data_IF_503085448882
#
_entry.id   IF_503085448882
#
_cell.length_a   1.000
_cell.length_b   1.000
_cell.length_c   1.000
_cell.angle_alpha   90.00
_cell.angle_beta   90.00
_cell.angle_gamma   90.00
#
_symmetry.space_group_name_H-M   'P 1'
#
loop_
_entity.id
_entity.type
_entity.pdbx_description
1 polymer ?
#
# COMPACT_ATOMS: atom_id res chain seq x y z
N UNK A 1 -10.64 -6.23 -7.24
CA UNK A 1 -12.02 -5.64 -6.67
C UNK A 1 -12.58 -6.96 -5.85
N UNK A 2 -12.47 -7.42 -4.99
CA UNK A 2 -13.47 -8.83 -4.41
C UNK A 2 -14.68 -8.95 -4.91
N UNK A 3 -14.67 -10.45 -4.96
CA UNK A 3 -16.60 -10.31 -4.87
C UNK A 3 -17.05 -9.49 -6.29
N UNK A 4 -16.70 -9.33 -7.78
CA UNK A 4 -16.44 -8.72 -8.44
C UNK A 4 -17.94 -9.28 -9.31
N UNK A 5 -18.34 -10.59 -9.44
CA UNK A 5 -19.24 -11.06 -9.84
C UNK A 5 -20.30 -11.08 -8.82
N UNK A 6 -21.00 -10.25 -7.92
CA UNK A 6 -21.56 -9.94 -7.28
C UNK A 6 -22.17 -8.32 -7.07
N UNK A 7 -20.98 -7.98 -8.36
CA UNK A 7 -21.70 -6.46 -8.54
C UNK A 7 -21.56 -6.15 -10.02
N UNK A 8 -22.49 -4.96 -10.28
CA UNK A 8 -23.01 -4.93 -11.61
C UNK A 8 -21.75 -3.72 -12.32
N UNK A 9 -21.48 -3.93 -13.19
CA UNK A 9 -20.80 -3.25 -14.04
C UNK A 9 -20.42 -1.45 -14.06
N UNK A 10 -21.38 -0.81 -13.30
CA UNK A 10 -21.66 0.21 -13.51
C UNK A 10 -20.62 0.91 -12.16
N UNK A 11 -21.08 -0.28 -10.84
CA UNK A 11 -20.24 -0.25 -9.48
C UNK A 11 -18.89 -0.47 -9.66
N UNK A 12 -18.75 -1.52 -10.31
CA UNK A 12 -17.20 -1.70 -10.64
C UNK A 12 -16.59 -1.22 -11.29
N UNK A 13 -16.73 -0.20 -12.37
CA UNK A 13 -16.34 0.68 -13.24
C UNK A 13 -15.85 1.81 -12.17
N UNK A 14 -16.87 2.21 -10.91
CA UNK A 14 -16.43 3.37 -10.10
C UNK A 14 -15.53 3.41 -8.95
N UNK A 15 -15.83 1.49 -8.67
CA UNK A 15 -14.87 1.27 -7.49
C UNK A 15 -13.34 1.29 -8.19
N UNK A 16 -12.74 0.80 -9.47
CA UNK A 16 -11.71 0.84 -10.16
C UNK A 16 -11.27 2.47 -10.04
N UNK A 17 -12.43 3.27 -10.68
CA UNK A 17 -11.69 4.76 -10.69
C UNK A 17 -11.75 5.53 -9.33
N UNK A 18 -12.48 4.78 -8.30
CA UNK A 18 -11.76 5.09 -6.80
C UNK A 18 -10.53 4.91 -6.13
N UNK A 19 -10.23 3.06 -6.70
CA UNK A 19 -9.25 2.88 -6.43
C UNK A 19 -8.07 3.79 -6.63
N UNK A 20 -8.13 4.51 -7.84
CA UNK A 20 -6.62 5.54 -8.55
C UNK A 20 -6.94 6.22 -8.45
N UNK A 21 -8.04 6.98 -7.52
CA UNK A 21 -7.82 8.29 -6.77
C UNK A 21 -7.28 8.09 -4.89
N UNK A 22 -7.49 6.92 -4.41
CA UNK A 22 -6.83 6.73 -2.94
C UNK A 22 -5.37 7.48 -2.63
N UNK A 23 -5.39 8.27 -1.72
CA UNK A 23 -4.26 9.14 -1.58
C UNK A 23 -3.06 8.13 -0.50
N UNK A 24 -2.09 8.35 -0.39
CA UNK A 24 -1.43 7.40 0.58
C UNK A 24 -1.53 7.99 1.91
N UNK A 25 -1.48 6.84 2.76
CA UNK A 25 -2.05 7.05 4.43
C UNK A 25 -0.39 7.23 4.90
N UNK A 26 -0.47 7.29 6.15
CA UNK A 26 0.59 7.44 6.68
C UNK A 26 1.18 6.55 7.17
N UNK A 27 -0.14 5.06 7.70
CA UNK A 27 -0.14 4.34 7.85
C UNK A 27 -1.12 3.57 6.93
N UNK A 28 -0.88 2.65 6.14
CA UNK A 28 -1.77 1.79 5.58
C UNK A 28 -1.92 0.81 6.25
N UNK A 29 -2.90 -0.16 5.91
CA UNK A 29 -2.75 -1.55 6.41
C UNK A 29 -3.05 -2.93 4.94
N UNK A 30 -2.62 -3.69 5.01
CA UNK A 30 -2.95 -5.09 3.77
C UNK A 30 -4.66 -5.16 4.13
N UNK A 31 -5.39 -5.17 3.17
CA UNK A 31 -6.71 -5.20 2.99
C UNK A 31 -6.95 -6.38 3.69
N UNK A 32 -8.01 -7.53 4.71
CA UNK A 32 -8.02 -8.59 5.13
C UNK A 32 -8.84 -9.38 4.09
N UNK A 33 -9.49 -8.35 2.98
CA UNK A 33 -10.26 -9.40 1.78
C UNK A 33 -9.39 -8.90 0.41
N UNK A 34 -8.66 -9.79 -0.11
CA UNK A 34 -7.83 -9.52 -1.56
C UNK A 34 -8.64 -9.76 -2.88
N UNK A 35 -7.80 -10.06 -3.62
CA UNK A 35 -8.27 -10.57 -4.98
C UNK A 35 -7.08 -11.50 -5.23
N UNK A 36 -5.61 -11.13 -5.10
CA UNK A 36 -4.51 -11.83 -4.90
C UNK A 36 -3.54 -11.22 -6.24
N UNK A 37 -3.66 -10.23 -6.62
CA UNK A 37 -2.90 -9.27 -7.38
C UNK A 37 -2.28 -8.31 -7.11
N UNK A 38 -2.86 -7.96 -5.48
CA UNK A 38 -2.23 -6.88 -4.92
C UNK A 38 -0.82 -6.81 -4.41
N UNK A 39 -0.33 -7.81 -4.60
CA UNK A 39 1.24 -8.34 -4.74
C UNK A 39 1.85 -7.70 -5.99
N UNK A 40 1.40 -8.18 -7.25
CA UNK A 40 1.64 -7.80 -8.18
C UNK A 40 1.68 -6.76 -8.63
N UNK A 41 0.56 -6.30 -8.20
CA UNK A 41 0.35 -4.77 -8.29
C UNK A 41 1.21 -3.65 -7.86
N UNK A 42 1.70 -4.22 -6.62
CA UNK A 42 2.69 -3.20 -5.92
C UNK A 42 3.84 -3.18 -6.60
N UNK A 43 4.80 -4.36 -7.13
CA UNK A 43 5.31 -4.61 -7.93
C UNK A 43 6.01 -4.09 -9.35
N UNK A 44 4.22 -3.80 -9.69
CA UNK A 44 4.12 -3.31 -11.13
C UNK A 44 4.34 -2.03 -10.78
N UNK A 45 4.16 -1.47 -9.96
CA UNK A 45 3.81 0.23 -10.14
C UNK A 45 5.28 0.72 -9.28
N UNK A 46 6.15 0.33 -9.17
CA UNK A 46 7.87 1.04 -9.38
C UNK A 46 8.01 1.70 -7.85
N UNK A 47 7.08 1.57 -7.05
CA UNK A 47 7.22 2.12 -5.87
C UNK A 47 7.89 1.67 -4.68
N UNK A 48 7.85 0.68 -4.98
CA UNK A 48 8.83 -0.12 -4.15
C UNK A 48 9.84 0.04 -4.56
N UNK A 49 11.37 -0.89 -3.73
CA UNK A 49 12.87 -0.61 -4.20
C UNK A 49 12.51 -2.07 -3.96
N UNK A 50 13.37 -3.11 -5.43
CA UNK A 50 13.76 -4.32 -5.08
C UNK A 50 14.78 -4.50 -5.49
N UNK A 51 15.23 -5.89 -4.79
CA UNK A 51 16.34 -5.99 -4.93
C UNK A 51 17.55 -7.00 -6.22
N UNK A 52 17.98 -5.85 -7.02
CA UNK A 52 18.37 -6.44 -8.33
C UNK A 52 19.25 -7.57 -8.09
N UNK A 53 20.19 -7.74 -6.92
CA UNK A 53 21.09 -8.85 -7.10
C UNK A 53 20.96 -9.65 -5.50
N UNK A 54 20.96 -10.95 -5.48
CA UNK A 54 20.79 -11.60 -4.06
C UNK A 54 22.50 -11.05 -3.43
N UNK A 55 22.47 -10.81 -1.86
CA UNK A 55 23.31 -10.93 -0.81
C UNK A 55 22.60 -10.82 0.30
N UNK A 56 23.52 -10.60 1.25
CA UNK A 56 23.33 -10.49 2.89
C UNK A 56 23.49 -8.94 3.31
N UNK A 57 22.66 -8.66 3.74
CA UNK A 57 22.30 -7.22 3.91
C UNK A 57 23.57 -6.80 5.34
N UNK A 58 24.63 -5.98 5.09
CA UNK A 58 25.04 -5.47 5.86
C UNK A 58 24.90 -4.53 6.92
N UNK A 59 23.77 -3.33 6.51
CA UNK A 59 23.61 -2.14 6.93
C UNK A 59 21.97 -1.93 6.51
N UNK A 60 21.32 -1.31 7.32
CA UNK A 60 20.07 -0.80 6.84
C UNK A 60 19.95 0.36 7.54
N UNK A 61 19.45 1.49 6.89
CA UNK A 61 18.97 3.05 7.38
C UNK A 61 17.99 3.42 6.50
N UNK A 62 17.31 4.59 7.13
CA UNK A 62 15.99 5.21 6.32
C UNK A 62 16.38 5.65 4.99
N UNK A 63 17.91 6.34 4.85
CA UNK A 63 18.42 6.73 3.70
C UNK A 63 19.09 5.58 2.37
N UNK A 64 19.20 5.01 2.91
CA UNK A 64 20.06 3.94 1.96
C UNK A 64 20.38 2.33 2.58
N UNK A 65 20.17 1.48 1.89
CA UNK A 65 20.19 -0.15 1.96
C UNK A 65 21.54 -0.22 1.57
N UNK A 66 22.34 -1.49 2.36
CA UNK A 66 23.84 -1.55 1.82
C UNK A 66 23.38 -3.10 2.02
N UNK A 67 23.51 -4.00 0.61
CA UNK A 67 23.81 -4.84 0.36
C UNK A 67 24.73 -5.53 0.01
N UNK A 68 25.53 -6.54 0.19
CA UNK A 68 26.81 -7.42 -0.03
C UNK A 68 26.61 -8.74 -0.74
N UNK A 69 27.22 -8.86 -1.64
CA UNK A 69 26.64 -9.36 -3.41
C UNK A 69 27.86 -10.07 -4.15
N UNK A 70 28.14 -11.51 -4.15
CA UNK A 70 29.29 -11.69 -4.95
C UNK A 70 30.52 -11.05 -4.87
N UNK A 71 30.71 -10.54 -3.73
CA UNK A 71 32.24 -9.60 -3.26
C UNK A 71 32.24 -8.05 -3.45
N UNK A 72 31.21 -7.72 -3.82
CA UNK A 72 31.06 -6.31 -3.70
C UNK A 72 29.56 -5.70 -2.87
N UNK A 73 30.17 -4.51 -2.71
CA UNK A 73 29.43 -3.71 -1.97
C UNK A 73 28.10 -2.69 -2.56
N UNK A 74 26.80 -3.26 -2.68
CA UNK A 74 25.86 -2.73 -3.42
C UNK A 74 25.25 -1.33 -2.38
N UNK A 75 25.05 0.24 -2.89
CA UNK A 75 24.14 0.83 -1.72
C UNK A 75 23.20 1.39 -2.49
N UNK A 76 21.95 0.96 -1.94
CA UNK A 76 20.57 1.32 -2.67
C UNK A 76 20.23 2.66 -1.89
N UNK A 77 20.33 3.68 -2.84
CA UNK A 77 19.40 4.69 -1.79
C UNK A 77 18.25 4.85 -1.70
N UNK A 78 17.63 5.48 -0.66
CA UNK A 78 15.63 5.00 -0.62
C UNK A 78 15.40 7.07 -0.96
N UNK A 79 14.18 7.25 -1.20
CA UNK A 79 13.41 8.34 -1.30
C UNK A 79 12.95 8.15 0.11
N UNK A 80 12.80 9.49 0.52
CA UNK A 80 12.61 9.89 1.84
C UNK A 80 11.56 11.93 1.43
N UNK A 81 10.91 11.80 1.94
CA UNK A 81 9.61 12.89 1.97
C UNK A 81 9.79 13.63 0.32
N UNK A 82 9.99 12.80 -0.32
CA UNK A 82 10.01 13.12 -1.74
C UNK A 82 8.59 14.08 -2.24
N UNK A 83 8.07 14.95 -2.68
CA UNK A 83 6.92 15.54 -3.39
C UNK A 83 6.79 14.94 -4.47
N UNK A 84 5.04 14.43 -4.92
CA UNK A 84 4.99 13.56 -5.98
C UNK A 84 4.48 15.02 -6.76
N UNK A 85 3.87 14.71 -8.19
CA UNK A 85 3.41 15.79 -8.95
C UNK A 85 1.68 15.87 -8.44
N UNK A 86 1.05 15.17 -7.59
CA UNK A 86 -0.30 15.05 -7.18
C UNK A 86 -0.09 15.58 -5.74
N UNK A 87 1.49 16.03 -5.53
CA UNK A 87 1.26 16.75 -3.75
C UNK A 87 1.05 15.98 -3.11
N UNK A 88 1.46 14.50 -3.45
CA UNK A 88 1.77 13.42 -1.89
C UNK A 88 2.83 13.26 -1.94
N UNK A 89 3.15 12.66 -0.46
CA UNK A 89 4.33 12.05 -0.15
C UNK A 89 4.57 10.85 -0.53
N UNK A 90 6.12 10.77 -1.38
CA UNK A 90 6.65 9.74 -1.55
C UNK A 90 7.81 9.58 -0.25
N UNK A 91 7.56 8.33 0.04
CA UNK A 91 8.15 8.00 1.12
C UNK A 91 8.71 6.52 1.14
N UNK A 92 10.06 5.94 1.15
CA UNK A 92 10.37 4.49 1.28
C UNK A 92 10.69 4.29 2.68
N UNK A 93 10.47 3.32 3.12
CA UNK A 93 10.15 2.94 4.51
C UNK A 93 11.20 1.21 4.35
N UNK A 94 12.67 0.80 4.39
CA UNK A 94 13.11 -0.27 4.71
C UNK A 94 12.58 -1.39 5.42
N UNK A 95 11.75 -2.65 4.87
CA UNK A 95 11.72 -3.84 5.37
C UNK A 95 12.46 -4.70 5.82
N UNK A 96 13.80 -4.52 5.62
CA UNK A 96 14.71 -5.49 5.73
C UNK A 96 15.57 -5.75 6.88
N UNK A 97 15.82 -6.15 7.79
CA UNK A 97 16.53 -6.40 9.32
C UNK A 97 17.81 -6.50 8.29
N UNK A 98 18.95 -6.01 9.21
CA UNK A 98 20.35 -6.47 9.13
C UNK A 98 20.83 -7.76 9.20
N UNK A 99 21.57 -8.26 8.32
CA UNK A 99 21.74 -9.70 8.61
C UNK A 99 21.21 -10.14 8.14
N UNK A 100 19.67 -10.28 7.19
CA UNK A 100 19.16 -10.83 6.30
C UNK A 100 19.56 -11.56 5.06
N UNK A 101 19.55 -12.46 4.81
CA UNK A 101 20.29 -12.84 3.04
C UNK A 101 18.57 -12.68 2.49
N UNK A 102 18.76 -12.05 1.05
CA UNK A 102 17.76 -11.25 0.03
C UNK A 102 18.32 -12.06 -1.33
N UNK A 103 17.61 -12.66 -1.87
CA UNK A 103 17.09 -13.30 -2.97
C UNK A 103 17.02 -12.10 -4.30
N UNK A 104 17.35 -12.13 -5.67
CA UNK A 104 16.85 -11.24 -6.63
C UNK A 104 15.21 -11.40 -6.34
N UNK A 105 14.67 -10.28 -6.92
CA UNK A 105 13.32 -9.53 -7.03
C UNK A 105 12.69 -9.78 -5.84
N UNK A 106 13.15 -9.87 -4.60
CA UNK A 106 13.06 -9.28 -3.46
C UNK A 106 12.67 -8.27 -3.04
N UNK A 107 11.91 -8.07 -2.00
CA UNK A 107 11.42 -6.42 -1.72
C UNK A 107 12.12 -6.51 -0.56
N UNK A 108 13.01 -4.66 -0.67
CA UNK A 108 13.97 -4.33 0.67
C UNK A 108 13.27 -3.13 1.23
N UNK A 109 12.58 -2.32 0.38
CA UNK A 109 11.85 -1.20 0.78
C UNK A 109 10.60 -1.14 0.55
N UNK A 110 9.53 -1.24 1.28
CA UNK A 110 7.93 -0.22 0.80
C UNK A 110 7.62 1.14 0.30
N UNK A 111 7.43 1.52 -0.29
CA UNK A 111 6.85 2.61 -0.75
C UNK A 111 5.92 3.32 0.29
N UNK A 112 5.04 4.51 -0.20
CA UNK A 112 4.03 5.04 0.65
C UNK A 112 2.61 4.32 0.55
N UNK A 113 2.60 3.38 -0.36
CA UNK A 113 1.49 3.00 -0.72
C UNK A 113 1.55 1.30 -0.11
N UNK A 114 2.13 0.83 -0.53
CA UNK A 114 2.21 -0.67 -0.65
C UNK A 114 3.04 -1.08 0.94
N UNK A 115 2.10 -1.99 1.69
CA UNK A 115 2.48 -3.01 3.04
C UNK A 115 3.01 -4.38 2.96
N UNK A 116 4.00 -4.85 3.16
CA UNK A 116 5.17 -6.27 3.37
C UNK A 116 5.03 -6.33 2.20
N UNK A 117 5.00 -5.02 1.19
CA UNK A 117 4.93 -5.60 -0.36
C UNK A 117 3.69 -6.12 -1.17
N UNK A 118 3.19 -5.54 -0.53
CA UNK A 118 1.32 -5.91 -1.36
C UNK A 118 0.68 -4.19 -1.13
N UNK A 119 0.01 -4.26 -2.27
CA UNK A 119 -0.71 -3.11 -2.36
C UNK A 119 -2.09 -2.62 -1.49
N UNK A 120 -2.01 -1.83 -0.32
CA UNK A 120 -2.58 -1.24 0.84
C UNK A 120 -3.00 0.11 0.23
N UNK A 121 -4.30 0.78 0.01
CA UNK A 121 -4.51 1.53 -0.54
C UNK A 121 -5.55 2.33 0.66
N UNK A 122 -5.63 1.48 1.81
CA UNK A 122 -6.40 2.06 2.73
C UNK A 122 -6.03 1.33 3.89
N UNK A 123 -7.28 1.30 4.91
CA UNK A 123 -7.52 0.92 6.34
C UNK A 123 -8.62 -0.44 6.56
N UNK A 124 -8.45 -1.36 7.54
CA UNK A 124 -9.25 -1.65 7.66
C UNK A 124 -10.07 -1.27 9.15
N UNK A 125 -11.45 -1.40 8.54
CA UNK A 125 -12.48 -0.51 9.42
C UNK A 125 -13.70 -1.21 9.79
N UNK A 126 -13.88 -1.19 11.40
CA UNK A 126 -15.39 -2.37 11.50
C UNK A 126 -16.55 -1.70 11.47
N UNK A 127 -17.30 -1.99 10.17
CA UNK A 127 -18.49 -1.43 9.98
C UNK A 127 -20.03 -2.31 10.26
N UNK A 128 -20.70 -1.30 10.55
CA UNK A 128 -22.55 -1.88 11.06
C UNK A 128 -23.36 -1.35 10.30
N UNK A 129 -24.37 -2.49 9.42
CA UNK A 129 -25.07 -1.80 9.18
C UNK A 129 -26.87 -1.39 9.59
N UNK A 130 -26.65 -0.37 10.11
CA UNK A 130 -27.90 -0.25 11.05
C UNK A 130 -28.65 1.30 10.85
N UNK A 131 -30.07 1.36 10.48
CA UNK A 131 -30.41 2.62 10.63
C UNK A 131 -29.71 3.50 11.85
N UNK A 132 -29.11 4.87 12.07
CA UNK A 132 -28.93 5.37 12.74
C UNK A 132 -29.59 6.88 12.83
N UNK A 133 -30.78 7.01 13.49
CA UNK A 133 -31.02 8.30 14.13
C UNK A 133 -31.39 9.04 12.88
N UNK A 134 -31.53 8.71 11.69
CA UNK A 134 -31.81 9.64 10.40
C UNK A 134 -30.27 9.87 9.69
N UNK A 135 -29.36 10.23 10.39
CA UNK A 135 -28.06 10.35 10.09
C UNK A 135 -27.33 9.74 8.52
N UNK A 136 -27.82 8.26 8.65
CA UNK A 136 -27.61 8.32 7.02
C UNK A 136 -28.81 8.03 5.69
N UNK A 137 -29.66 9.03 6.40
CA UNK A 137 -30.51 9.16 5.10
C UNK A 137 -30.43 9.78 3.96
N UNK A 138 -30.44 9.17 3.22
CA UNK A 138 -29.96 10.18 1.43
C UNK A 138 -30.81 11.30 1.61
N UNK A 139 -29.90 12.88 1.74
CA UNK A 139 -30.43 13.87 1.37
C UNK A 139 -29.84 13.77 -0.25
N UNK A 140 -30.74 15.43 -0.81
CA UNK A 140 -30.29 15.24 -2.01
C UNK A 140 -28.97 15.50 -2.40
N UNK A 141 -28.40 15.93 -1.54
CA UNK A 141 -26.94 15.94 -1.96
C UNK A 141 -25.89 15.84 -1.40
N UNK A 142 -25.73 14.03 -1.11
CA UNK A 142 -24.98 13.52 -0.15
C UNK A 142 -25.86 11.73 -0.83
N UNK A 143 -24.89 11.48 -1.93
CA UNK A 143 -25.25 10.03 -2.54
C UNK A 143 -23.75 9.21 -1.80
N UNK A 144 -24.43 8.39 -1.06
CA UNK A 144 -24.31 7.43 -0.53
C UNK A 144 -23.98 7.40 1.15
N UNK A 145 -24.71 6.16 2.11
CA UNK A 145 -24.53 6.57 3.44
C UNK A 145 -22.97 5.58 3.75
N UNK A 146 -22.23 5.64 3.93
CA UNK A 146 -21.13 5.18 4.85
C UNK A 146 -20.79 6.20 5.76
N UNK A 147 -21.02 5.71 7.28
CA UNK A 147 -20.65 5.75 8.34
C UNK A 147 -19.57 4.20 8.71
N UNK A 148 -18.37 4.59 8.77
CA UNK A 148 -17.16 4.08 9.21
C UNK A 148 -16.95 4.44 10.03
N UNK A 149 -17.75 4.02 11.52
CA UNK A 149 -16.90 4.91 12.96
C UNK A 149 -15.69 3.73 13.22
N UNK A 150 -14.70 4.44 12.83
CA UNK A 150 -13.49 3.80 13.33
C UNK A 150 -13.40 3.98 14.91
N UNK A 151 -13.58 3.17 15.49
CA UNK A 151 -13.73 2.89 16.88
C UNK A 151 -11.79 2.17 16.94
N UNK A 152 -11.06 2.94 17.38
CA UNK A 152 -9.49 2.47 17.29
C UNK A 152 -9.76 1.63 19.12
N UNK A 153 -9.19 1.05 18.89
CA UNK A 153 -9.03 0.02 20.68
C UNK A 153 -7.54 -0.07 21.20
#
# INVERSE_FOLDING_TARGET
>A
MPFIEHNDMNRALTSSNMQRQAVPLSRSEKSIVGFGLERQAALDSGVTTIAEHEGKIIYTNTDKIILLGNGDTLSIPLVMYQRSNKNTCIHQKPQVPRGKCIKKGQILADGAVPVVGELALGKNVLVAYLPWEGYNQPSPLRRQPFLATAAES
#
